data_IF_178985654687
#
_entry.id   IF_178985654687
#
_cell.length_a   1.000
_cell.length_b   1.000
_cell.length_c   1.000
_cell.angle_alpha   90.00
_cell.angle_beta   90.00
_cell.angle_gamma   90.00
#
_symmetry.space_group_name_H-M   'P 1'
#
loop_
_entity.id
_entity.type
_entity.pdbx_description
1 polymer ?
#
# COMPACT_ATOMS: atom_id res chain seq x y z
N UNK A 1 20.44 10.63 4.16
CA UNK A 1 20.29 10.34 2.82
C UNK A 1 19.87 9.65 2.15
N UNK A 2 18.34 10.04 1.43
CA UNK A 2 17.54 8.70 1.01
C UNK A 2 17.46 8.41 -0.75
N UNK A 3 18.14 7.35 -1.26
CA UNK A 3 18.96 7.18 -2.34
C UNK A 3 17.44 6.66 -3.37
N UNK A 4 16.18 5.43 -2.88
CA UNK A 4 15.06 5.22 -3.06
C UNK A 4 14.01 5.00 -2.15
N UNK A 5 12.75 5.51 -2.61
CA UNK A 5 11.45 4.92 -1.72
C UNK A 5 11.53 3.95 -2.42
N UNK A 6 10.68 2.95 -1.43
CA UNK A 6 9.84 1.49 -2.19
C UNK A 6 8.65 1.95 -1.73
N UNK A 7 7.94 1.19 -2.91
CA UNK A 7 6.32 1.23 -3.00
C UNK A 7 6.21 -0.16 -2.52
N UNK A 8 5.43 0.01 -0.95
CA UNK A 8 5.09 -1.59 -0.90
C UNK A 8 3.33 -1.52 -0.55
N UNK A 9 2.64 -2.77 -1.25
CA UNK A 9 1.97 -3.01 -1.85
C UNK A 9 1.35 -4.48 -0.69
N UNK A 10 0.29 -4.28 -0.23
CA UNK A 10 -0.27 -5.47 0.48
C UNK A 10 -0.42 -6.53 -0.64
N UNK A 11 -0.65 -7.91 -0.24
CA UNK A 11 -1.28 -8.98 -1.47
C UNK A 11 -2.04 -9.57 -1.01
N UNK A 12 -3.19 -8.72 -1.00
CA UNK A 12 -4.38 -8.73 -0.45
C UNK A 12 -5.01 -10.05 -1.37
N UNK A 13 -4.97 -10.15 -2.27
CA UNK A 13 -5.30 -11.41 -2.88
C UNK A 13 -5.11 -12.96 -2.47
N UNK A 14 -4.01 -13.24 -2.16
CA UNK A 14 -3.24 -13.82 -1.85
C UNK A 14 -3.72 -14.77 -0.25
N UNK A 15 -3.67 -13.53 0.70
CA UNK A 15 -3.73 -13.55 2.42
C UNK A 15 -5.63 -13.61 2.35
N UNK A 16 -6.54 -13.07 1.41
CA UNK A 16 -7.66 -13.45 1.97
C UNK A 16 -8.13 -12.32 2.61
N UNK A 17 -7.53 -11.11 2.75
CA UNK A 17 -8.03 -9.51 3.23
C UNK A 17 -9.15 -9.26 2.70
N UNK A 18 -10.37 -9.06 3.30
CA UNK A 18 -11.50 -8.61 3.38
C UNK A 18 -12.23 -7.14 3.38
N UNK A 19 -12.79 -6.91 2.44
CA UNK A 19 -13.53 -6.15 2.50
C UNK A 19 -14.51 -5.03 3.63
N UNK A 20 -14.17 -5.65 4.61
CA UNK A 20 -14.63 -5.66 6.36
C UNK A 20 -13.93 -4.09 6.96
N UNK A 21 -12.93 -3.34 6.22
CA UNK A 21 -12.82 -1.98 6.55
C UNK A 21 -14.30 -0.88 6.18
N UNK A 22 -14.02 0.01 7.09
CA UNK A 22 -14.73 1.54 6.79
C UNK A 22 -13.65 2.40 6.92
N UNK A 23 -13.39 3.30 6.60
CA UNK A 23 -13.06 4.16 6.61
C UNK A 23 -13.39 5.96 6.22
N UNK A 24 -13.43 6.73 6.93
CA UNK A 24 -13.80 8.06 6.57
C UNK A 24 -13.12 8.70 5.58
N UNK A 25 -14.13 9.44 4.83
CA UNK A 25 -13.18 10.26 3.62
C UNK A 25 -12.80 11.16 4.58
N UNK A 26 -10.80 11.58 3.86
CA UNK A 26 -10.81 13.01 4.28
C UNK A 26 -10.72 14.08 3.35
N UNK A 27 -11.35 15.30 3.27
CA UNK A 27 -11.38 15.98 2.55
C UNK A 27 -10.76 17.20 3.29
N UNK A 28 -9.78 18.15 2.22
CA UNK A 28 -9.36 19.42 3.25
C UNK A 28 -8.53 19.25 4.05
N UNK A 29 -8.07 18.03 4.57
CA UNK A 29 -7.49 17.26 5.89
C UNK A 29 -8.55 17.08 6.45
N UNK A 30 -9.78 17.33 6.81
CA UNK A 30 -10.80 17.13 7.65
C UNK A 30 -11.58 15.59 7.77
N UNK A 31 -11.70 15.19 8.55
CA UNK A 31 -12.51 13.95 8.57
C UNK A 31 -14.09 14.52 7.99
N UNK A 32 -14.35 13.46 6.77
CA UNK A 32 -15.79 14.05 6.71
C UNK A 32 -16.55 13.29 7.25
N UNK A 33 -18.26 13.23 6.69
CA UNK A 33 -19.50 11.92 7.43
C UNK A 33 -19.30 11.19 6.19
N UNK A 34 -18.74 11.17 5.27
CA UNK A 34 -18.72 10.47 4.23
C UNK A 34 -18.02 8.87 4.75
N UNK A 35 -18.07 8.15 4.38
CA UNK A 35 -17.42 7.09 4.35
C UNK A 35 -17.09 5.74 3.32
N UNK A 36 -16.14 5.24 3.19
CA UNK A 36 -16.06 4.24 2.21
C UNK A 36 -15.55 3.27 2.88
N UNK A 37 -15.85 1.78 2.15
CA UNK A 37 -15.27 0.33 2.24
C UNK A 37 -14.26 0.59 1.93
N UNK A 38 -13.31 0.05 2.64
CA UNK A 38 -11.74 -0.47 2.91
C UNK A 38 -11.59 -1.82 2.53
N UNK A 39 -10.81 -2.47 2.02
CA UNK A 39 -9.72 -3.59 2.51
C UNK A 39 -8.99 -3.41 3.75
N UNK A 40 -9.22 -4.48 4.84
CA UNK A 40 -9.28 -4.70 6.08
C UNK A 40 -8.15 -5.87 5.85
N UNK A 41 -6.85 -5.84 6.02
CA UNK A 41 -5.39 -6.14 5.84
C UNK A 41 -5.32 -7.28 6.88
N UNK A 42 -5.00 -8.64 6.99
CA UNK A 42 -4.46 -9.97 7.73
C UNK A 42 -3.21 -9.27 8.33
N UNK A 43 -3.06 -9.55 9.73
CA UNK A 43 -1.17 -8.99 10.07
C UNK A 43 -0.32 -10.16 9.57
N UNK A 44 0.08 -10.21 8.57
CA UNK A 44 0.54 -11.09 7.67
C UNK A 44 1.36 -9.87 7.16
N UNK A 45 3.14 -10.18 6.80
CA UNK A 45 4.14 -9.79 6.47
C UNK A 45 4.36 -10.10 5.19
N UNK A 46 3.51 -10.19 3.75
CA UNK A 46 3.68 -10.44 2.74
C UNK A 46 3.40 -9.38 1.92
N UNK A 47 4.08 -8.47 1.25
CA UNK A 47 3.94 -7.49 0.42
C UNK A 47 4.64 -7.64 -1.11
N UNK A 48 4.05 -6.67 -2.10
CA UNK A 48 4.83 -6.69 -2.97
C UNK A 48 5.31 -5.36 -3.70
N UNK A 49 6.53 -5.35 -4.61
CA UNK A 49 7.16 -4.19 -4.25
C UNK A 49 6.70 -3.81 -5.71
N UNK A 50 6.35 -2.48 -5.65
CA UNK A 50 5.06 -1.67 -7.17
C UNK A 50 6.71 -1.06 -7.53
N UNK A 51 7.38 -1.68 -8.37
CA UNK A 51 8.82 -0.77 -8.80
C UNK A 51 8.37 -0.35 -10.49
N UNK A 52 7.27 -0.46 -10.37
CA UNK A 52 6.78 0.38 -12.11
C UNK A 52 6.37 1.50 -11.55
N UNK A 53 5.82 1.76 -10.39
CA UNK A 53 5.33 3.13 -9.91
C UNK A 53 6.47 3.81 -9.44
N UNK A 54 7.90 3.42 -9.38
CA UNK A 54 8.76 4.26 -8.93
C UNK A 54 9.67 4.46 -10.12
N UNK A 55 10.15 6.49 -9.89
CA UNK A 55 11.00 6.29 -10.83
C UNK A 55 13.01 6.20 -11.17
N UNK A 56 13.01 5.78 -9.39
CA UNK A 56 14.22 4.91 -8.86
C UNK A 56 14.33 3.71 -9.03
N UNK A 57 13.86 3.19 -10.06
CA UNK A 57 13.20 1.26 -9.58
C UNK A 57 14.57 0.98 -9.80
N UNK A 58 15.61 1.12 -10.46
CA UNK A 58 16.99 0.52 -11.03
C UNK A 58 17.91 0.27 -9.98
N UNK A 59 18.02 1.24 -8.61
CA UNK A 59 18.47 1.15 -7.73
C UNK A 59 17.67 -0.03 -6.81
N UNK A 60 16.88 -0.37 -6.83
CA UNK A 60 15.67 -1.61 -6.00
C UNK A 60 16.20 -2.74 -7.01
N UNK A 61 16.17 -2.75 -8.23
CA UNK A 61 16.38 -4.04 -9.30
C UNK A 61 17.74 -4.70 -8.95
N UNK A 62 19.07 -3.58 -8.52
CA UNK A 62 19.90 -4.12 -8.32
C UNK A 62 20.62 -4.08 -6.82
N UNK A 63 20.18 -4.13 -5.86
CA UNK A 63 19.26 -4.92 -4.78
C UNK A 63 18.73 -5.78 -4.18
N UNK A 64 18.06 -6.46 -5.59
CA UNK A 64 17.63 -7.48 -5.49
C UNK A 64 18.09 -8.55 -5.80
N UNK A 65 18.16 -10.09 -5.01
CA UNK A 65 19.18 -11.40 -5.75
C UNK A 65 19.16 -11.54 -7.02
#
# INVERSE_FOLDING_TARGET
>A
DVISQVNLQHDCSKQGCTHSGVQYVMQEHQKSQVTRKVIKHVDDSHFIVNMGSLHNYQHIERAIP
#
